data_IF_992833435713
#
_entry.id   IF_992833435713
#
_cell.length_a   1.000
_cell.length_b   1.000
_cell.length_c   1.000
_cell.angle_alpha   90.00
_cell.angle_beta   90.00
_cell.angle_gamma   90.00
#
_symmetry.space_group_name_H-M   'P 1'
#
loop_
_entity.id
_entity.type
_entity.pdbx_description
1 polymer ?
#
# COMPACT_ATOMS: atom_id res chain seq x y z
N UNK A 1 39.97 22.04 6.61
CA UNK A 1 38.81 21.42 6.99
C UNK A 1 39.11 20.58 7.75
N UNK A 2 38.04 20.53 9.09
CA UNK A 2 38.62 19.24 9.97
C UNK A 2 37.79 18.26 9.92
N UNK A 3 38.52 16.90 10.04
CA UNK A 3 37.73 15.60 9.25
C UNK A 3 36.50 15.03 10.40
N UNK A 4 36.87 15.58 12.02
CA UNK A 4 36.42 14.95 12.53
C UNK A 4 34.79 15.60 13.02
N UNK A 5 34.76 17.11 12.47
CA UNK A 5 33.27 17.68 12.53
C UNK A 5 32.59 17.02 11.58
N UNK A 6 33.16 17.09 10.14
CA UNK A 6 32.62 15.64 9.22
C UNK A 6 32.28 14.67 9.35
N UNK A 7 33.11 14.01 10.27
CA UNK A 7 32.63 12.37 10.93
C UNK A 7 31.11 12.69 11.77
N UNK A 8 31.40 13.88 12.93
CA UNK A 8 29.88 14.10 13.69
C UNK A 8 28.73 14.63 12.79
N UNK A 9 28.78 15.20 11.22
CA UNK A 9 27.80 15.59 11.13
C UNK A 9 27.18 14.57 10.03
N UNK A 10 28.27 13.67 9.51
CA UNK A 10 27.54 12.74 8.95
C UNK A 10 26.79 11.58 9.90
N UNK A 11 27.01 11.28 10.99
CA UNK A 11 26.35 10.19 11.69
C UNK A 11 25.43 11.56 12.27
N UNK A 12 25.20 12.51 12.51
CA UNK A 12 24.00 13.19 13.37
C UNK A 12 22.72 13.48 11.81
N UNK A 13 23.27 13.43 10.61
CA UNK A 13 22.73 13.06 9.02
C UNK A 13 21.65 11.58 8.92
N UNK A 14 22.48 10.63 9.48
CA UNK A 14 22.05 9.36 9.31
C UNK A 14 20.81 9.02 10.32
N UNK A 15 21.30 9.43 11.53
CA UNK A 15 20.17 9.43 12.23
C UNK A 15 18.88 9.74 12.04
N UNK A 16 19.05 11.40 11.47
CA UNK A 16 17.79 12.01 11.24
C UNK A 16 16.95 10.89 9.82
N UNK A 17 18.10 10.91 8.78
CA UNK A 17 17.48 9.87 8.26
C UNK A 17 16.44 9.10 8.09
N UNK A 18 16.86 7.81 9.48
CA UNK A 18 16.58 7.11 10.29
C UNK A 18 15.26 7.26 10.62
N UNK A 19 14.85 8.46 11.48
CA UNK A 19 13.70 8.79 12.05
C UNK A 19 12.57 9.18 10.63
N UNK A 20 12.91 9.55 9.56
CA UNK A 20 12.20 9.56 8.52
C UNK A 20 10.76 8.53 8.37
N UNK A 21 9.22 8.74 8.55
CA UNK A 21 8.48 7.39 8.65
C UNK A 21 8.39 7.36 7.28
N UNK A 22 8.30 5.82 6.81
CA UNK A 22 7.82 5.47 6.00
C UNK A 22 6.42 5.09 5.72
N UNK A 23 5.56 5.86 5.15
CA UNK A 23 4.61 6.00 4.40
C UNK A 23 4.03 4.36 4.01
N UNK A 24 3.39 3.91 4.80
CA UNK A 24 2.68 2.64 4.47
C UNK A 24 1.60 2.99 3.36
N UNK A 25 1.39 2.92 2.52
CA UNK A 25 -0.53 3.18 2.30
C UNK A 25 -0.65 1.89 2.46
N UNK A 26 -1.90 1.49 3.11
CA UNK A 26 -3.14 1.49 3.69
C UNK A 26 -3.75 0.90 2.37
N UNK A 27 -3.95 -0.25 1.53
CA UNK A 27 -4.96 -0.61 0.48
C UNK A 27 -6.25 -0.21 0.63
N UNK A 28 -7.35 0.62 0.20
CA UNK A 28 -8.57 0.97 0.65
C UNK A 28 -9.50 -0.14 -0.13
N UNK A 29 -10.37 -0.86 0.10
CA UNK A 29 -10.92 -1.65 -0.12
C UNK A 29 -12.48 -1.40 0.14
N UNK A 30 -13.44 -1.23 -0.67
CA UNK A 30 -15.11 -1.05 -0.08
C UNK A 30 -15.55 -2.20 -1.32
N UNK A 31 -16.76 -2.61 -1.01
CA UNK A 31 -17.52 -3.84 -1.41
C UNK A 31 -18.89 -2.75 -1.66
N UNK A 32 -19.24 -2.22 -2.98
CA UNK A 32 -20.22 -1.49 -3.41
C UNK A 32 -21.53 -2.38 -4.08
N UNK A 33 -21.18 -3.64 -4.80
CA UNK A 33 -22.52 -4.56 -5.51
C UNK A 33 -21.67 -5.98 -4.98
N UNK A 34 -22.51 -6.57 -5.09
CA UNK A 34 -22.91 -7.97 -5.35
C UNK A 34 -23.83 -8.75 -6.38
N UNK A 35 -23.13 -9.12 -7.00
CA UNK A 35 -23.85 -10.01 -8.22
C UNK A 35 -23.39 -11.77 -8.17
N UNK A 36 -24.40 -12.79 -8.70
CA UNK A 36 -24.43 -14.11 -8.78
C UNK A 36 -22.66 -14.57 -9.49
N UNK A 37 -21.88 -14.96 -8.46
CA UNK A 37 -20.46 -15.07 -9.10
C UNK A 37 -19.32 -14.03 -9.17
N UNK A 38 -19.65 -12.77 -8.34
CA UNK A 38 -19.25 -11.37 -8.84
C UNK A 38 -19.16 -10.73 -7.79
N UNK A 39 -18.48 -9.61 -7.85
CA UNK A 39 -18.60 -8.71 -6.97
C UNK A 39 -17.55 -7.28 -7.28
N UNK A 40 -18.53 -5.82 -7.31
CA UNK A 40 -17.49 -4.47 -7.53
C UNK A 40 -17.21 -4.32 -6.50
N UNK A 41 -15.89 -4.00 -6.41
CA UNK A 41 -14.94 -2.81 -5.26
C UNK A 41 -14.43 -2.19 -5.94
N UNK A 42 -14.21 -0.86 -4.72
CA UNK A 42 -13.59 0.30 -4.99
C UNK A 42 -12.33 -0.23 -4.31
N UNK A 43 -11.08 -0.52 -5.16
CA UNK A 43 -9.61 -0.54 -4.77
C UNK A 43 -8.94 0.95 -4.88
N UNK A 44 -8.39 1.55 -3.92
CA UNK A 44 -8.08 2.42 -3.97
C UNK A 44 -9.00 3.85 -4.85
N UNK A 45 -9.67 4.00 -4.93
CA UNK A 45 -10.87 4.78 -5.75
C UNK A 45 -11.01 4.35 -6.80
N UNK A 46 -10.41 3.20 -7.26
CA UNK A 46 -11.42 2.03 -9.14
C UNK A 46 -12.05 1.51 -8.60
N UNK A 47 -13.12 1.86 -9.10
CA UNK A 47 -13.88 0.72 -9.36
C UNK A 47 -13.50 -0.57 -10.16
N UNK A 48 -13.75 -1.84 -9.78
CA UNK A 48 -13.03 -2.91 -10.06
C UNK A 48 -14.20 -4.19 -9.68
N UNK A 49 -14.84 -4.66 -10.77
CA UNK A 49 -15.32 -5.93 -10.99
C UNK A 49 -14.35 -7.16 -10.88
N UNK A 50 -14.46 -8.26 -9.98
CA UNK A 50 -14.08 -9.32 -9.46
C UNK A 50 -14.95 -10.39 -9.75
N UNK A 51 -14.39 -11.40 -10.59
CA UNK A 51 -15.41 -12.63 -10.81
C UNK A 51 -14.49 -13.67 -9.80
N UNK A 52 -15.09 -14.83 -8.86
CA UNK A 52 -14.93 -15.71 -7.91
C UNK A 52 -13.87 -16.45 -8.86
N UNK A 53 -12.08 -16.28 -7.59
CA UNK A 53 -11.46 -16.84 -7.96
C UNK A 53 -10.54 -16.08 -8.71
N UNK A 54 -10.70 -14.49 -9.22
CA UNK A 54 -10.13 -13.76 -9.83
C UNK A 54 -9.24 -12.66 -8.99
N UNK A 55 -8.34 -12.57 -9.25
CA UNK A 55 -7.15 -11.28 -8.38
C UNK A 55 -7.09 -10.02 -9.24
N UNK A 56 -7.13 -8.79 -8.49
CA UNK A 56 -7.03 -7.98 -9.03
C UNK A 56 -5.51 -7.17 -9.09
N UNK A 57 -5.04 -6.61 -9.91
CA UNK A 57 -4.07 -5.91 -10.08
C UNK A 57 -3.17 -5.52 -8.68
N UNK A 58 -4.25 -5.24 -7.84
CA UNK A 58 -3.68 -4.56 -6.32
C UNK A 58 -3.57 -5.70 -5.35
N UNK A 59 -3.51 -6.77 -5.48
CA UNK A 59 -3.43 -8.68 -5.15
C UNK A 59 -4.61 -8.54 -4.07
N UNK A 60 -6.12 -7.87 -4.52
CA UNK A 60 -6.97 -8.82 -3.68
C UNK A 60 -7.86 -9.47 -4.73
N UNK A 61 -8.22 -10.57 -4.11
CA UNK A 61 -9.14 -11.79 -4.58
C UNK A 61 -10.14 -12.51 -4.27
N UNK A 62 -11.04 -12.23 -4.94
CA UNK A 62 -12.63 -12.68 -4.84
C UNK A 62 -12.55 -14.15 -4.49
N UNK A 63 -12.56 -14.52 -3.21
CA UNK A 63 -12.60 -16.29 -3.22
C UNK A 63 -14.35 -16.32 -3.54
N UNK A 64 -14.95 -15.89 -2.72
CA UNK A 64 -16.58 -16.09 -2.90
C UNK A 64 -17.27 -14.74 -3.08
N UNK A 65 -18.38 -15.26 -3.94
CA UNK A 65 -19.92 -14.27 -3.91
C UNK A 65 -20.95 -15.01 -4.28
N UNK A 66 -22.62 -14.50 -3.65
CA UNK A 66 -23.69 -14.92 -3.67
C UNK A 66 -23.79 -15.37 -4.82
#
# INVERSE_FOLDING_TARGET
MNIIDTTRRTRLTLVLLLLLPLSSRAVEIEVRALFSGAAMFVIDGQNQLLKTGQVSRSGVELVEAN
#
